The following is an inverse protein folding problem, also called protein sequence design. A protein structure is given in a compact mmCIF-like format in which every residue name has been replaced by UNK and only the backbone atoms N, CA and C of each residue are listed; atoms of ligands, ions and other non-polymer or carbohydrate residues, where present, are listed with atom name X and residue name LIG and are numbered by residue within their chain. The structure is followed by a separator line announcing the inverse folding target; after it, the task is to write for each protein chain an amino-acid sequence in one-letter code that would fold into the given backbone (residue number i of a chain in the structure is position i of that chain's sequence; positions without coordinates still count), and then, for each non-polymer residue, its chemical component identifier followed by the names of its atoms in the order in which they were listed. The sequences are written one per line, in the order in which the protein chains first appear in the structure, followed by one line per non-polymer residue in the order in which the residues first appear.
data_IF_948344246096
#
_entry.id   IF_948344246096
#
_cell.length_a   1.000
_cell.length_b   1.000
_cell.length_c   1.000
_cell.angle_alpha   90.00
_cell.angle_beta   90.00
_cell.angle_gamma   90.00
#
_symmetry.space_group_name_H-M   'P 1'
#
loop_
_entity.id
_entity.type
_entity.pdbx_description
1 polymer ?
#
# COMPACT_ATOMS: atom_id res chain seq x y z
N UNK A 1 19.55 8.09 -7.37
CA UNK A 1 18.83 8.93 -8.78
C UNK A 1 18.05 10.08 -7.76
N UNK A 2 18.98 11.47 -7.72
CA UNK A 2 18.15 12.59 -7.03
C UNK A 2 16.54 12.80 -6.80
N UNK A 3 16.09 12.43 -6.17
CA UNK A 3 14.71 13.60 -6.61
C UNK A 3 14.39 14.88 -7.11
N UNK A 4 13.87 14.78 -7.90
CA UNK A 4 13.96 16.25 -8.41
C UNK A 4 12.42 17.17 -7.98
N UNK A 5 13.25 18.27 -7.13
CA UNK A 5 11.89 19.14 -6.32
C UNK A 5 10.50 19.48 -6.66
N UNK A 6 11.16 19.74 -8.37
CA UNK A 6 9.78 20.50 -9.53
C UNK A 6 8.86 19.20 -9.58
N UNK A 7 9.60 18.18 -9.86
CA UNK A 7 8.78 16.78 -10.47
C UNK A 7 7.73 16.47 -9.28
N UNK A 8 8.60 16.28 -7.46
CA UNK A 8 8.16 16.11 -6.75
C UNK A 8 6.62 17.38 -6.57
N UNK A 9 7.03 18.12 -6.53
CA UNK A 9 5.59 19.68 -6.77
C UNK A 9 4.59 19.31 -7.76
N UNK A 10 4.95 19.21 -8.95
CA UNK A 10 4.46 18.70 -9.60
C UNK A 10 3.43 17.31 -10.03
N UNK A 11 4.16 16.41 -8.92
CA UNK A 11 3.12 15.08 -8.29
C UNK A 11 1.90 15.58 -7.51
N UNK A 12 2.43 16.30 -6.93
CA UNK A 12 1.61 16.91 -5.71
C UNK A 12 0.59 17.36 -6.12
N UNK A 13 0.84 18.57 -6.95
CA UNK A 13 -0.60 19.45 -7.65
C UNK A 13 -1.71 18.51 -8.77
N UNK A 14 -0.77 17.59 -8.95
CA UNK A 14 -1.76 16.30 -10.06
C UNK A 14 -2.64 15.84 -9.20
N UNK A 15 -2.20 15.70 -7.75
CA UNK A 15 -2.67 14.97 -6.75
C UNK A 15 -3.98 15.88 -6.26
N UNK A 16 -3.61 17.22 -6.20
CA UNK A 16 -4.83 18.23 -5.69
C UNK A 16 -5.82 18.26 -7.12
N UNK A 17 -5.35 18.25 -8.16
CA UNK A 17 -6.03 18.84 -9.20
C UNK A 17 -7.20 17.51 -9.76
N UNK A 18 -6.63 16.23 -9.74
CA UNK A 18 -7.40 14.98 -9.84
C UNK A 18 -8.47 14.71 -8.62
N UNK A 19 -8.12 14.71 -7.42
CA UNK A 19 -9.27 14.67 -6.33
C UNK A 19 -10.32 16.14 -6.40
N UNK A 20 -9.63 17.70 -7.05
CA UNK A 20 -10.85 18.58 -7.38
C UNK A 20 -11.31 17.78 -8.94
N UNK A 21 -11.17 17.15 -9.46
CA UNK A 21 -11.85 17.21 -10.39
C UNK A 21 -12.77 15.57 -10.24
N UNK A 22 -12.33 14.63 -9.58
CA UNK A 22 -13.27 13.49 -8.86
C UNK A 22 -14.48 14.29 -7.98
N UNK A 23 -14.32 15.32 -7.16
CA UNK A 23 -15.38 15.55 -6.57
C UNK A 23 -16.24 16.43 -7.57
N UNK A 24 -15.56 17.51 -8.37
CA UNK A 24 -16.83 17.89 -9.51
C UNK A 24 -17.91 16.79 -10.25
N UNK A 25 -17.46 15.50 -10.67
CA UNK A 25 -18.39 14.83 -11.36
C UNK A 25 -18.98 14.03 -10.15
N UNK A 26 -20.10 13.85 -10.72
CA UNK A 26 -21.50 12.88 -10.32
C UNK A 26 -21.24 11.84 -10.50
N UNK A 27 -21.10 11.35 -11.72
CA UNK A 27 -20.53 9.78 -12.11
C UNK A 27 -19.14 8.90 -11.26
N UNK A 28 -18.23 9.63 -10.69
CA UNK A 28 -17.16 9.00 -10.45
C UNK A 28 -17.57 9.39 -8.82
N UNK A 29 -18.63 10.28 -8.31
CA UNK A 29 -19.08 9.97 -6.94
C UNK A 29 -20.06 8.99 -7.30
N UNK A 30 -20.71 9.11 -7.43
CA UNK A 30 -21.54 7.91 -7.72
C UNK A 30 -20.98 5.92 -7.17
N UNK A 31 -19.85 6.11 -8.44
CA UNK A 31 -19.02 4.99 -8.38
C UNK A 31 -17.90 4.88 -7.03
N UNK A 32 -17.16 5.93 -6.63
CA UNK A 32 -16.81 6.39 -5.14
C UNK A 32 -18.04 5.65 -3.88
N UNK A 33 -18.82 6.25 -3.85
CA UNK A 33 -19.89 5.55 -3.07
C UNK A 33 -20.22 4.07 -3.20
N UNK A 34 -20.20 3.61 -4.16
CA UNK A 34 -20.51 1.84 -4.22
C UNK A 34 -19.47 1.53 -3.90
N UNK A 35 -18.03 1.83 -4.12
CA UNK A 35 -16.53 1.02 -4.16
C UNK A 35 -16.85 1.36 -2.26
N UNK A 36 -16.94 2.44 -2.12
CA UNK A 36 -16.37 2.76 -0.47
C UNK A 36 -17.58 2.01 0.80
N UNK A 37 -18.91 1.63 -0.08
CA UNK A 37 -19.44 0.81 0.69
C UNK A 37 -19.13 -1.00 0.82
N UNK A 38 -18.94 -1.23 -0.91
CA UNK A 38 -18.26 -2.32 -0.83
C UNK A 38 -17.06 -2.49 0.01
N UNK A 39 -16.08 -1.69 0.28
CA UNK A 39 -14.71 -1.71 1.15
C UNK A 39 -15.13 -1.54 2.58
N UNK A 40 -16.51 -0.67 3.05
CA UNK A 40 -16.87 -1.09 4.32
C UNK A 40 -17.07 -2.31 5.04
N UNK A 41 -18.20 -3.00 3.73
CA UNK A 41 -18.59 -4.35 4.28
C UNK A 41 -17.89 -5.44 4.33
N UNK A 42 -16.56 -5.50 3.13
CA UNK A 42 -15.65 -5.96 3.38
C UNK A 42 -14.84 -6.11 4.34
N UNK A 43 -14.57 -4.69 4.85
CA UNK A 43 -14.08 -4.62 6.41
C UNK A 43 -14.83 -5.49 7.26
N UNK A 44 -16.25 -4.60 7.08
CA UNK A 44 -16.81 -5.43 8.75
C UNK A 44 -16.56 -6.86 8.48
N UNK A 45 -17.01 -8.03 7.11
CA UNK A 45 -16.85 -9.11 7.52
C UNK A 45 -15.44 -9.95 7.46
N UNK A 46 -14.22 -9.29 7.12
CA UNK A 46 -13.22 -9.39 7.51
C UNK A 46 -12.87 -9.12 9.09
N UNK A 47 -13.24 -8.41 9.50
CA UNK A 47 -12.93 -8.28 10.69
C UNK A 47 -13.72 -9.25 11.69
N UNK A 48 -15.00 -9.22 11.08
CA UNK A 48 -16.10 -10.60 12.07
C UNK A 48 -15.31 -12.35 11.74
N UNK A 49 -14.58 -12.39 10.39
CA UNK A 49 -14.27 -13.54 10.41
C UNK A 49 -13.11 -13.41 11.20
N UNK A 50 -12.16 -12.37 10.97
CA UNK A 50 -10.91 -12.59 12.25
C UNK A 50 -11.14 -12.65 13.68
N UNK A 51 -12.08 -11.85 14.54
CA UNK A 51 -12.52 -12.13 15.49
C UNK A 51 -13.17 -12.80 15.53
N UNK A 52 -14.02 -13.87 15.25
CA UNK A 52 -14.47 -15.26 15.27
C UNK A 52 -12.97 -16.06 15.50
N UNK A 53 -12.61 -15.98 14.46
CA UNK A 53 -11.21 -17.05 14.08
C UNK A 53 -10.21 -16.80 15.55
N UNK A 54 -9.96 -15.58 16.31
CA UNK A 54 -9.03 -15.36 16.83
C UNK A 54 -9.99 -15.80 18.42
N UNK A 55 -11.11 -14.82 18.77
CA UNK A 55 -11.54 -14.49 20.06
C UNK A 55 -12.10 -16.20 20.16
N UNK A 56 -13.04 -17.05 19.42
CA UNK A 56 -13.40 -18.21 19.69
C UNK A 56 -12.01 -19.02 20.16
N UNK A 57 -11.54 -19.39 19.82
CA UNK A 57 -10.32 -20.23 20.68
C UNK A 57 -10.17 -19.97 21.94
N UNK A 58 -9.64 -18.08 21.53
CA UNK A 58 -9.44 -18.03 23.26
C UNK A 58 -10.74 -18.08 24.09
N UNK A 59 -12.01 -17.84 23.85
CA UNK A 59 -13.04 -18.15 24.66
C UNK A 59 -13.01 -19.58 25.14
N UNK A 60 -13.06 -20.65 24.55
CA UNK A 60 -12.42 -21.84 24.55
C UNK A 60 -11.74 -22.61 26.08
N UNK A 61 -10.34 -21.57 25.41
CA UNK A 61 -9.59 -21.94 26.49
C UNK A 61 -9.99 -21.36 27.65
N UNK A 62 -10.58 -20.28 27.98
CA UNK A 62 -11.01 -19.51 29.22
C UNK A 62 -11.68 -20.17 29.67
N UNK A 63 -13.29 -20.19 28.91
CA UNK A 63 -14.14 -21.36 29.38
C UNK A 63 -13.68 -22.70 30.19
N UNK A 64 -13.22 -23.37 29.20
CA UNK A 64 -12.39 -24.67 29.76
C UNK A 64 -11.14 -24.30 30.64
N UNK A 65 -10.62 -23.56 31.15
CA UNK A 65 -9.63 -23.10 32.10
C UNK A 65 -10.43 -23.24 33.31
N UNK A 66 -11.40 -22.69 33.30
CA UNK A 66 -12.50 -21.63 34.69
C UNK A 66 -13.21 -23.26 34.65
N UNK A 67 -13.47 -24.12 33.77
CA UNK A 67 -14.12 -25.04 34.13
C UNK A 67 -13.22 -25.91 34.80
N UNK A 68 -12.06 -26.29 34.47
CA UNK A 68 -10.82 -27.18 34.98
C UNK A 68 -10.37 -26.55 36.51
N UNK A 69 -10.38 -25.69 36.44
CA UNK A 69 -9.88 -24.75 37.94
C UNK A 69 -10.97 -25.27 38.66
N UNK A 70 -12.08 -25.34 38.70
CA UNK A 70 -13.49 -25.50 39.70
C UNK A 70 -13.59 -26.86 40.08
N UNK A 71 -13.42 -27.60 38.39
CA UNK A 71 -13.27 -29.36 39.34
C UNK A 71 -11.79 -29.79 39.62
N UNK A 72 -10.84 -29.87 39.66
CA UNK A 72 -9.39 -29.28 40.22
C UNK A 72 -8.84 -28.79 41.31
N UNK A 73 -9.78 -28.14 41.93
CA UNK A 73 -9.10 -26.85 42.86
C UNK A 73 -7.65 -26.29 42.78
N UNK A 74 -7.31 -25.76 41.14
CA UNK A 74 -5.84 -25.67 40.32
C UNK A 74 -6.14 -23.84 41.01
N UNK A 75 -4.59 -23.25 41.63
CA UNK A 75 -4.43 -21.71 41.46
C UNK A 75 -4.42 -21.28 39.88
N UNK A 76 -5.84 -21.18 39.74
CA UNK A 76 -6.27 -19.98 38.05
C UNK A 76 -5.27 -18.79 37.90
N UNK A 77 -4.93 -18.20 39.00
CA UNK A 77 -3.94 -16.50 38.76
C UNK A 77 -3.48 -16.33 37.57
N UNK A 78 -2.43 -17.12 37.37
CA UNK A 78 -1.30 -16.80 36.59
C UNK A 78 -2.19 -16.99 34.82
N UNK A 79 -3.08 -18.21 34.51
CA UNK A 79 -3.42 -18.83 33.60
C UNK A 79 -4.48 -17.35 33.28
N UNK A 80 -5.04 -16.71 34.31
CA UNK A 80 -5.76 -15.33 33.88
C UNK A 80 -5.23 -14.52 33.60
N UNK A 81 -4.11 -13.92 34.21
CA UNK A 81 -3.32 -12.89 33.79
C UNK A 81 -2.24 -12.96 32.32
N UNK A 82 -2.06 -14.29 32.07
CA UNK A 82 -1.39 -14.79 31.04
C UNK A 82 -3.12 -14.52 29.50
N UNK A 83 -4.16 -15.00 30.00
CA UNK A 83 -4.98 -14.74 28.99
C UNK A 83 -5.83 -13.32 29.09
N UNK A 84 -5.84 -12.53 29.79
CA UNK A 84 -5.69 -10.62 30.17
C UNK A 84 -4.71 -10.04 29.13
N UNK A 85 -3.30 -10.31 29.07
CA UNK A 85 -2.13 -10.32 27.95
C UNK A 85 -2.54 -10.23 26.73
N UNK A 86 -2.94 -11.81 26.61
CA UNK A 86 -3.17 -11.97 25.18
C UNK A 86 -4.45 -11.35 24.57
N UNK A 87 -5.79 -11.18 25.08
CA UNK A 87 -6.85 -10.07 24.58
C UNK A 87 -6.01 -8.71 24.62
N UNK A 88 -5.44 -7.98 25.18
CA UNK A 88 -5.05 -6.67 25.09
C UNK A 88 -4.12 -6.61 23.89
N UNK A 89 -3.20 -7.88 23.51
CA UNK A 89 -2.26 -8.21 22.28
C UNK A 89 -3.23 -8.35 21.69
N UNK A 90 -4.18 -9.07 21.26
CA UNK A 90 -5.20 -9.15 20.23
C UNK A 90 -6.01 -8.02 19.88
N UNK A 91 -6.60 -6.93 21.05
CA UNK A 91 -7.11 -5.49 20.89
C UNK A 91 -6.03 -4.68 19.85
N UNK A 92 -4.64 -4.46 20.58
CA UNK A 92 -3.54 -4.24 19.61
C UNK A 92 -3.36 -4.48 18.35
N UNK A 93 -3.55 -5.69 17.86
CA UNK A 93 -3.71 -6.40 16.51
C UNK A 93 -5.14 -5.74 16.13
N UNK A 94 -6.50 -5.87 16.25
CA UNK A 94 -7.60 -5.45 16.03
C UNK A 94 -7.61 -3.98 15.47
N UNK A 95 -6.54 -3.58 16.16
CA UNK A 95 -6.66 -1.71 15.63
C UNK A 95 -5.48 -1.52 14.46
N UNK A 96 -4.72 -2.39 14.38
CA UNK A 96 -4.21 -2.66 12.72
C UNK A 96 -5.03 -3.45 11.52
N UNK A 97 -5.86 -3.84 11.99
CA UNK A 97 -6.76 -4.51 11.04
C UNK A 97 -7.49 -3.31 10.07
N UNK A 98 -7.70 -2.73 10.31
CA UNK A 98 -8.24 -1.61 8.97
C UNK A 98 -7.43 -1.65 7.83
N UNK A 99 -5.86 -1.33 8.05
CA UNK A 99 -4.97 -1.26 7.16
C UNK A 99 -5.10 -2.97 6.26
N UNK A 100 -4.83 -4.14 7.52
CA UNK A 100 -4.78 -5.34 6.94
C UNK A 100 -6.29 -5.66 6.00
N UNK A 101 -7.37 -5.15 6.37
CA UNK A 101 -8.32 -5.53 5.76
C UNK A 101 -8.47 -5.15 4.44
N UNK A 102 -7.91 -3.65 4.53
CA UNK A 102 -8.07 -3.17 3.27
C UNK A 102 -6.67 -3.07 1.97
N UNK A 103 -5.65 -3.94 2.77
CA UNK A 103 -4.74 -4.77 1.99
C UNK A 103 -5.50 -6.06 1.61
N UNK A 104 -6.47 -7.06 2.11
CA UNK A 104 -7.15 -7.90 2.46
C UNK A 104 -8.02 -7.86 0.68
N UNK A 105 -8.97 -6.67 0.91
CA UNK A 105 -9.81 -6.29 -0.03
C UNK A 105 -9.60 -6.21 -1.41
N UNK A 106 -8.11 -5.73 -1.31
CA UNK A 106 -7.53 -5.04 -2.43
C UNK A 106 -6.99 -6.33 -3.11
N UNK A 107 -6.33 -7.01 -2.36
CA UNK A 107 -6.15 -8.68 -3.46
C UNK A 107 -7.30 -9.27 -3.38
N UNK A 108 -8.53 -9.67 -2.83
CA UNK A 108 -9.97 -10.56 -3.22
C UNK A 108 -10.74 -9.59 -4.05
N UNK A 109 -10.79 -8.60 -4.19
CA UNK A 109 -11.81 -7.84 -5.39
C UNK A 109 -11.17 -7.22 -5.85
N UNK A 110 -9.82 -6.91 -6.86
CA UNK A 110 -9.25 -6.28 -7.35
C UNK A 110 -10.22 -5.33 -8.77
N UNK A 111 -11.27 -5.80 -8.22
CA UNK A 111 -12.35 -5.59 -9.63
C UNK A 111 -12.91 -4.19 -9.24
N UNK A 112 -12.97 -4.13 -7.96
CA UNK A 112 -13.68 -2.72 -7.08
C UNK A 112 -13.16 -1.69 -7.17
N UNK A 113 -11.80 -1.69 -6.99
CA UNK A 113 -10.87 -0.51 -7.25
C UNK A 113 -10.81 -0.49 -9.47
N UNK A 114 -10.61 -1.28 -10.19
CA UNK A 114 -10.81 -1.08 -11.28
C UNK A 114 -11.93 -0.61 -12.15
N UNK A 115 -12.93 -0.56 -11.24
CA UNK A 115 -14.29 0.38 -11.94
C UNK A 115 -14.11 1.96 -11.33
N UNK A 116 -13.83 2.28 -10.49
CA UNK A 116 -13.08 3.40 -10.01
C UNK A 116 -12.14 4.09 -10.83
N UNK A 117 -10.94 3.35 -10.79
CA UNK A 117 -10.69 3.66 -12.43
C UNK A 117 -10.27 3.98 -13.11
N UNK A 118 -11.12 3.08 -13.99
CA UNK A 118 -12.05 3.58 -15.19
C UNK A 118 -12.91 4.54 -15.64
N UNK A 119 -13.47 4.33 -14.17
CA UNK A 119 -14.89 5.19 -14.03
C UNK A 119 -14.14 6.78 -14.24
N UNK A 120 -13.03 7.27 -13.63
CA UNK A 120 -12.62 8.27 -13.63
C UNK A 120 -11.67 7.96 -14.80
N UNK A 121 -10.87 7.28 -15.56
CA UNK A 121 -10.32 7.60 -16.90
C UNK A 121 -11.72 7.69 -18.17
N UNK A 122 -12.64 6.81 -18.06
CA UNK A 122 -13.90 7.51 -18.67
C UNK A 122 -13.92 8.93 -18.85
N UNK A 123 -14.03 9.52 -17.65
CA UNK A 123 -14.18 10.93 -17.92
C UNK A 123 -13.71 12.21 -18.30
N UNK A 124 -12.28 11.29 -17.85
CA UNK A 124 -10.76 12.29 -18.80
C UNK A 124 -10.25 11.84 -20.18
N UNK A 125 -10.24 10.66 -20.38
CA UNK A 125 -10.03 10.26 -21.87
C UNK A 125 -10.31 9.18 -22.17
N UNK A 126 -12.22 9.03 -23.00
CA UNK A 126 -12.78 7.97 -23.39
C UNK A 126 -11.83 6.93 -23.74
N UNK A 127 -11.12 7.74 -25.02
CA UNK A 127 -10.08 7.00 -25.72
C UNK A 127 -9.05 6.29 -25.28
N UNK A 128 -8.48 6.82 -24.28
CA UNK A 128 -7.58 5.64 -23.30
C UNK A 128 -8.36 4.85 -22.59
N UNK A 129 -9.26 5.00 -21.79
CA UNK A 129 -10.19 4.23 -21.33
C UNK A 129 -10.40 2.70 -22.09
N UNK A 130 -10.83 3.18 -23.42
CA UNK A 130 -11.33 2.38 -24.15
C UNK A 130 -10.06 1.15 -24.60
N UNK A 131 -9.17 1.67 -25.18
CA UNK A 131 -7.46 1.69 -25.95
C UNK A 131 -6.88 0.60 -24.44
N UNK A 132 -7.34 1.06 -23.28
CA UNK A 132 -6.82 0.13 -22.15
C UNK A 132 -7.68 -0.95 -22.04
N UNK A 133 -8.90 -0.95 -22.22
CA UNK A 133 -9.67 -2.08 -22.04
C UNK A 133 -9.60 -3.53 -23.30
N UNK A 134 -9.11 -2.96 -23.92
CA UNK A 134 -8.96 -3.25 -25.44
C UNK A 134 -8.18 -4.96 -25.12
N UNK A 135 -7.11 -4.19 -24.16
CA UNK A 135 -5.80 -5.43 -23.46
C UNK A 135 -7.04 -6.65 -23.04
N UNK A 136 -6.31 -8.02 -23.05
CA UNK A 136 -6.85 -8.88 -21.89
C UNK A 136 -6.16 -8.95 -20.92
N UNK A 137 -7.34 -8.98 -19.88
CA UNK A 137 -6.89 -9.03 -18.43
C UNK A 137 -6.23 -10.08 -18.28
N UNK A 138 -5.16 -10.22 -17.21
CA UNK A 138 -4.07 -11.38 -17.24
C UNK A 138 -4.73 -11.63 -15.76
N UNK A 139 -5.66 -12.62 -16.21
CA UNK A 139 -6.62 -13.19 -14.44
C UNK A 139 -5.72 -13.82 -13.95
N UNK A 140 -4.85 -13.24 -12.58
CA UNK A 140 -4.44 -14.55 -11.82
C UNK A 140 -4.39 -14.11 -10.19
N UNK A 141 -5.69 -15.01 -10.10
CA UNK A 141 -6.69 -14.70 -8.36
C UNK A 141 -6.07 -15.17 -8.06
N UNK A 142 -5.91 -16.64 -7.85
CA UNK A 142 -5.11 -17.33 -6.63
C UNK A 142 -3.78 -17.57 -6.15
N UNK A 143 -2.83 -17.27 -7.65
CA UNK A 143 -1.44 -17.12 -7.03
C UNK A 143 -0.85 -15.58 -6.53
N UNK A 144 -1.97 -14.57 -6.81
CA UNK A 144 -1.51 -13.67 -6.33
C UNK A 144 -2.03 -13.69 -4.59
N UNK A 145 -2.87 -14.22 -4.02
CA UNK A 145 -2.97 -14.50 -2.57
C UNK A 145 -2.27 -15.00 -1.96
N UNK A 146 -1.52 -16.43 -2.27
CA UNK A 146 -0.45 -17.14 -2.26
C UNK A 146 1.02 -16.39 -1.81
N UNK A 147 1.48 -15.53 -3.12
CA UNK A 147 2.02 -14.26 -2.77
C UNK A 147 2.19 -13.11 -2.11
N UNK A 148 0.81 -12.83 -1.53
CA UNK A 148 0.24 -11.38 -0.84
C UNK A 148 0.38 -12.14 0.27
N UNK A 149 0.21 -13.36 0.62
CA UNK A 149 0.17 -14.11 2.23
C UNK A 149 1.81 -14.32 2.41
N UNK A 150 2.41 -14.81 1.34
CA UNK A 150 4.03 -14.90 1.42
C UNK A 150 4.42 -13.32 2.15
N UNK A 151 4.53 -12.06 0.75
CA UNK A 151 4.58 -11.05 1.64
C UNK A 151 4.49 -10.88 2.73
N UNK A 152 3.25 -10.93 3.31
CA UNK A 152 2.93 -10.46 4.67
C UNK A 152 3.51 -11.22 5.48
N UNK A 153 3.74 -12.87 5.28
CA UNK A 153 4.57 -13.47 6.09
C UNK A 153 6.18 -13.06 6.21
N UNK A 154 6.76 -12.80 5.10
CA UNK A 154 8.03 -12.08 4.77
C UNK A 154 8.10 -10.66 5.87
N UNK A 155 6.99 -9.63 5.60
CA UNK A 155 6.95 -8.49 6.50
C UNK A 155 7.20 -8.50 8.01
N UNK A 156 6.10 -9.09 8.46
CA UNK A 156 6.38 -10.11 9.61
C UNK A 156 7.07 -11.16 10.17
N UNK A 157 7.95 -11.71 9.08
CA UNK A 157 9.18 -12.32 9.98
C UNK A 157 10.24 -11.16 9.53
N UNK A 158 10.49 -9.82 8.64
CA UNK A 158 11.31 -8.98 8.96
C UNK A 158 11.49 -8.01 9.86
N UNK A 159 9.51 -7.96 10.63
CA UNK A 159 9.77 -7.22 11.86
C UNK A 159 9.86 -7.66 12.81
N UNK A 160 9.70 -9.13 13.03
CA UNK A 160 9.86 -9.85 14.38
C UNK A 160 11.18 -9.84 14.23
N UNK A 161 12.23 -10.45 13.09
CA UNK A 161 13.87 -10.05 12.66
C UNK A 161 14.00 -8.94 13.35
N UNK A 162 14.13 -7.59 12.76
CA UNK A 162 14.04 -6.41 13.46
C UNK A 162 13.97 -6.17 14.67
N UNK A 163 13.01 -6.41 15.26
CA UNK A 163 12.08 -6.76 16.97
C UNK A 163 13.30 -7.69 17.85
N UNK A 164 13.46 -9.02 17.09
CA UNK A 164 14.45 -9.73 18.08
C UNK A 164 16.07 -9.50 18.29
N UNK A 165 16.61 -8.68 16.88
CA UNK A 165 17.76 -8.08 16.76
C UNK A 165 17.64 -7.04 17.54
N UNK A 166 16.93 -6.10 17.62
CA UNK A 166 16.57 -4.90 18.40
C UNK A 166 16.83 -5.44 19.92
N UNK A 167 16.48 -6.47 20.14
CA UNK A 167 16.98 -7.37 21.65
C UNK A 167 18.56 -7.28 22.16
N UNK A 168 19.28 -7.57 20.73
CA UNK A 168 20.50 -7.68 20.71
C UNK A 168 21.32 -6.15 20.92
N UNK A 169 21.87 -6.36 22.09
CA UNK A 169 22.23 -5.48 22.76
C UNK A 169 23.52 -4.70 21.86
N UNK A 170 24.64 -4.95 21.03
CA UNK A 170 25.69 -4.71 20.25
C UNK A 170 24.60 -4.38 18.91
N UNK A 171 23.96 -4.95 18.23
CA UNK A 171 23.60 -4.98 16.86
C UNK A 171 22.09 -3.96 16.77
N UNK A 172 21.53 -4.22 17.92
CA UNK A 172 20.33 -3.47 17.52
C UNK A 172 20.11 -1.95 17.28
N UNK A 173 20.99 -0.99 18.00
CA UNK A 173 21.45 0.47 17.67
C UNK A 173 21.69 0.47 15.68
N UNK A 174 22.13 -0.54 15.36
CA UNK A 174 22.92 0.00 13.83
C UNK A 174 21.94 -1.09 12.64
N UNK A 175 20.95 -1.65 12.97
CA UNK A 175 20.37 -2.01 11.79
C UNK A 175 19.26 -1.21 11.84
N UNK A 176 18.50 -0.30 12.46
CA UNK A 176 17.82 0.78 12.02
C UNK A 176 18.40 2.07 10.99
N UNK A 177 19.31 2.61 11.72
CA UNK A 177 20.34 2.43 11.51
C UNK A 177 20.94 2.42 9.79
N UNK A 178 21.27 1.54 9.05
CA UNK A 178 21.62 1.04 7.62
C UNK A 178 20.14 0.69 6.99
N UNK A 179 19.37 0.35 7.48
CA UNK A 179 18.28 -0.40 6.93
C UNK A 179 17.51 1.24 6.09
N UNK A 180 17.43 2.15 7.29
CA UNK A 180 16.97 3.53 6.70
C UNK A 180 17.99 4.44 5.82
N UNK A 181 19.35 4.49 6.18
CA UNK A 181 20.27 4.91 4.86
C UNK A 181 20.00 4.13 3.93
N UNK A 182 20.08 2.87 3.52
CA UNK A 182 20.55 1.95 2.19
C UNK A 182 18.36 2.19 1.45
N UNK A 183 17.54 2.76 2.52
CA UNK A 183 16.40 2.91 1.87
C UNK A 183 16.26 4.73 0.80
N UNK A 184 16.58 5.20 2.06
CA UNK A 184 16.42 6.63 2.00
C UNK A 184 17.69 7.17 0.68
N UNK A 185 19.28 6.65 0.88
CA UNK A 185 20.04 6.62 -0.40
C UNK A 185 19.07 6.70 -1.54
N UNK A 186 17.97 5.62 -1.92
CA UNK A 186 17.30 5.26 -3.17
C UNK A 186 16.74 6.80 -4.04
N UNK A 187 16.17 7.25 -2.80
CA UNK A 187 15.70 8.66 -2.93
C UNK A 187 16.14 9.80 -2.77
N UNK A 188 17.18 10.45 -1.90
CA UNK A 188 17.43 11.32 -1.78
C UNK A 188 19.33 11.49 -2.26
N UNK A 189 19.72 9.98 -2.19
CA UNK A 189 21.00 9.35 -2.74
C UNK A 189 22.09 9.63 -1.08
N UNK A 190 23.14 8.99 -1.64
CA UNK A 190 23.83 8.97 -0.56
C UNK A 190 24.45 10.04 0.46
N UNK A 191 24.65 11.26 0.21
CA UNK A 191 24.90 11.91 1.42
C UNK A 191 23.89 13.16 1.88
N UNK A 192 22.99 12.94 1.42
CA UNK A 192 21.97 13.66 1.82
C UNK A 192 21.23 12.46 2.87
N UNK A 193 20.76 11.45 2.54
CA UNK A 193 20.59 10.54 3.76
C UNK A 193 21.52 10.28 4.36
N UNK A 194 22.66 9.84 4.57
CA UNK A 194 23.64 9.95 5.67
C UNK A 194 23.65 11.06 6.17
N UNK A 195 23.52 12.86 6.04
CA UNK A 195 23.00 13.65 6.77
C UNK A 195 22.19 13.57 7.24
N UNK A 196 20.62 13.29 6.99
CA UNK A 196 19.51 13.03 7.95
C UNK A 196 20.10 11.93 9.17
N UNK A 197 20.33 11.12 8.77
CA UNK A 197 20.61 9.65 9.70
C UNK A 197 21.74 10.06 10.78
N UNK A 198 22.66 11.10 10.23
CA UNK A 198 23.86 11.52 11.40
C UNK A 198 23.20 12.63 11.98
N UNK A 199 22.09 13.58 11.33
CA UNK A 199 21.23 14.15 12.48
C UNK A 199 20.20 13.61 13.09
N UNK A 200 19.77 12.48 12.53
CA UNK A 200 19.03 11.89 13.72
C UNK A 200 19.40 10.87 14.94
N UNK A 201 20.89 10.05 14.50
CA UNK A 201 21.13 9.78 15.44
C UNK A 201 21.81 10.66 16.31
N UNK A 202 22.43 12.02 16.65
CA UNK A 202 22.44 13.12 17.26
C UNK A 202 21.23 13.51 18.07
N UNK A 203 20.11 13.11 17.68
CA UNK A 203 18.68 13.39 18.41
C UNK A 203 18.15 12.12 19.28
N UNK A 204 18.10 13.02 21.09
CA UNK A 204 17.58 11.90 21.94
C UNK A 204 16.31 11.42 21.70
N UNK A 205 16.21 10.05 21.06
CA UNK A 205 14.71 9.58 20.28
C UNK A 205 15.19 8.87 18.87
N UNK A 206 15.99 8.75 18.32
CA UNK A 206 16.51 8.61 16.91
C UNK A 206 15.50 7.01 16.92
N UNK A 207 15.85 6.59 17.77
CA UNK A 207 15.25 4.93 16.79
C UNK A 207 14.04 4.77 16.25
N UNK A 208 12.70 5.70 17.21
CA UNK A 208 11.51 5.72 17.04
C UNK A 208 11.23 6.55 15.46
N UNK A 209 11.95 7.82 15.21
CA UNK A 209 11.54 8.48 14.39
C UNK A 209 12.03 7.74 12.98
N UNK A 210 13.07 6.95 12.71
CA UNK A 210 14.06 6.14 11.86
C UNK A 210 12.94 5.38 11.76
N UNK A 211 13.01 4.66 12.78
CA UNK A 211 11.91 3.25 12.37
C UNK A 211 10.19 3.99 11.84
N UNK A 212 10.37 4.58 12.00
CA UNK A 212 8.86 5.14 10.84
C UNK A 212 9.11 5.96 10.08
N UNK A 213 10.64 6.49 9.83
CA UNK A 213 10.30 7.21 8.47
C UNK A 213 10.76 5.68 7.36
N UNK A 214 11.36 5.43 8.08
CA UNK A 214 12.10 3.50 7.33
C UNK A 214 10.40 2.89 6.79
N UNK A 215 9.57 2.64 7.79
CA UNK A 215 8.34 1.76 7.68
C UNK A 215 7.48 2.96 6.60
N UNK A 216 7.83 4.42 6.62
CA UNK A 216 6.44 5.16 5.74
C UNK A 216 7.08 4.77 4.02
N UNK A 217 8.41 4.95 4.18
CA UNK A 217 8.86 4.77 2.97
C UNK A 217 8.43 3.79 1.96
N UNK A 218 8.56 2.48 2.67
CA UNK A 218 8.42 1.66 2.58
C UNK A 218 6.78 1.28 2.45
N UNK A 219 6.51 1.21 2.86
CA UNK A 219 4.55 1.54 2.79
C UNK A 219 4.01 2.66 1.72
N UNK A 220 4.95 3.57 1.12
CA UNK A 220 4.65 4.43 0.18
C UNK A 220 4.81 3.45 -1.03
N UNK A 221 6.19 3.25 -1.04
CA UNK A 221 6.60 1.88 -2.21
C UNK A 221 5.45 1.31 -2.76
N UNK A 222 4.41 0.22 -1.37
CA UNK A 222 4.17 -0.11 -1.32
C UNK A 222 2.38 0.26 -1.90
N UNK A 223 1.91 1.02 -1.57
CA UNK A 223 0.75 2.45 -1.52
C UNK A 223 1.45 2.48 -3.32
N UNK A 224 2.15 2.94 -3.99
CA UNK A 224 1.87 2.78 -5.08
C UNK A 224 2.00 1.90 -6.12
N UNK A 225 2.55 0.85 -5.86
CA UNK A 225 2.23 -0.74 -6.26
C UNK A 225 0.45 -0.93 -6.38
N UNK A 226 -0.36 -0.82 -5.43
CA UNK A 226 -1.12 -0.84 -5.50
C UNK A 226 -2.08 0.20 -6.45
N UNK A 227 -1.63 1.09 -6.19
CA UNK A 227 -2.77 2.40 -7.02
C UNK A 227 -2.43 2.18 -8.51
N UNK A 228 -1.10 1.27 -8.66
CA UNK A 228 -1.11 1.36 -10.22
C UNK A 228 -1.44 -0.18 -10.87
N UNK A 229 -1.94 -1.53 -9.75
CA UNK A 229 -2.17 -2.62 -10.27
C UNK A 229 -3.10 -2.34 -11.12
N UNK A 230 -4.56 -1.72 -10.71
CA UNK A 230 -5.71 -1.85 -12.46
C UNK A 230 -4.76 -1.75 -13.52
N UNK A 231 -3.68 -0.74 -13.85
CA UNK A 231 -3.43 -0.38 -14.82
C UNK A 231 -2.26 -1.57 -15.49
N UNK A 232 -1.73 -1.76 -15.01
CA UNK A 232 -0.81 -2.81 -14.93
C UNK A 232 -0.99 -4.63 -15.76
N UNK A 233 -2.60 -4.34 -14.93
CA UNK A 233 -3.27 -5.51 -15.13
C UNK A 233 -4.13 -5.75 -16.17
N UNK A 234 -4.46 -4.97 -16.70
CA UNK A 234 -4.98 -4.37 -18.14
C UNK A 234 -3.89 -4.76 -19.10
N UNK A 235 -2.93 -3.76 -19.11
CA UNK A 235 -1.78 -3.55 -20.27
C UNK A 235 -1.14 -5.07 -20.13
N UNK A 236 -0.98 -6.37 -18.91
CA UNK A 236 -0.54 -7.22 -19.01
C UNK A 236 1.28 -6.83 -18.67
N UNK A 237 1.78 -5.92 -18.39
CA UNK A 237 3.21 -5.74 -18.27
C UNK A 237 3.72 -6.10 -17.72
N UNK A 238 5.24 -7.03 -18.29
CA UNK A 238 5.97 -7.41 -17.30
C UNK A 238 6.53 -7.08 -16.52
N UNK A 239 7.36 -7.85 -15.51
CA UNK A 239 7.70 -7.22 -14.11
C UNK A 239 9.07 -5.92 -14.66
N UNK A 240 9.45 -6.00 -15.17
CA UNK A 240 10.55 -5.52 -15.71
C UNK A 240 10.22 -4.45 -16.05
N UNK A 241 9.39 -4.33 -17.35
CA UNK A 241 8.72 -2.59 -17.84
C UNK A 241 7.96 -1.94 -16.62
N UNK A 242 7.41 -2.78 -15.63
CA UNK A 242 6.86 -2.27 -14.14
C UNK A 242 7.98 -1.02 -13.57
N UNK A 243 9.20 -2.08 -13.44
CA UNK A 243 10.25 -1.35 -12.46
C UNK A 243 10.68 -0.07 -13.43
N UNK A 244 10.62 -0.59 -15.21
CA UNK A 244 11.53 0.25 -15.71
C UNK A 244 10.44 1.94 -15.66
N UNK A 245 9.14 1.66 -15.64
CA UNK A 245 8.18 3.02 -15.61
C UNK A 245 8.11 3.41 -13.83
N UNK A 246 8.51 3.06 -13.32
CA UNK A 246 8.18 3.24 -12.03
C UNK A 246 9.83 4.18 -11.49
N UNK A 247 10.92 3.72 -12.12
CA UNK A 247 12.03 4.22 -12.43
C UNK A 247 11.88 5.91 -12.91
N UNK A 248 11.27 5.80 -14.10
CA UNK A 248 10.89 6.83 -15.22
C UNK A 248 10.44 7.99 -14.36
N UNK A 249 9.41 7.41 -13.49
CA UNK A 249 8.15 8.43 -13.02
C UNK A 249 8.40 8.98 -11.50
N UNK A 250 9.53 8.22 -10.91
CA UNK A 250 9.89 7.95 -9.50
C UNK A 250 9.53 9.27 -8.61
N UNK A 251 10.09 10.56 -9.07
CA UNK A 251 10.43 12.19 -8.49
C UNK A 251 8.40 12.23 -8.47
N UNK A 252 7.95 11.92 -9.47
CA UNK A 252 6.51 12.32 -10.11
C UNK A 252 5.77 11.38 -8.92
N UNK A 253 6.17 10.23 -9.14
CA UNK A 253 4.85 9.88 -8.68
C UNK A 253 5.18 9.46 -7.05
N UNK A 254 6.26 9.67 -6.62
CA UNK A 254 6.54 10.27 -5.00
C UNK A 254 6.00 11.30 -4.64
N UNK A 255 5.61 12.18 -5.04
CA UNK A 255 4.95 13.76 -4.85
C UNK A 255 3.73 13.54 -4.76
N UNK A 256 3.11 12.75 -5.66
CA UNK A 256 1.78 12.36 -6.09
C UNK A 256 1.13 11.33 -4.77
N UNK A 257 1.96 10.27 -4.05
CA UNK A 257 1.72 9.33 -3.29
C UNK A 257 1.55 10.00 -2.04
N UNK A 258 2.47 10.60 -1.69
CA UNK A 258 2.89 12.12 -0.51
C UNK A 258 1.26 12.95 -0.13
N UNK A 259 0.96 12.93 -0.96
CA UNK A 259 -0.36 13.51 -0.96
C UNK A 259 -1.81 12.77 0.02
N UNK A 260 -1.43 11.81 -0.77
CA UNK A 260 -2.38 10.66 -0.10
C UNK A 260 -2.10 10.09 1.10
N UNK A 261 -0.63 10.06 1.18
CA UNK A 261 0.03 9.19 2.32
C UNK A 261 -0.57 9.33 3.64
N UNK A 262 -0.31 10.34 4.10
CA UNK A 262 -0.29 10.73 5.88
C UNK A 262 -2.30 10.75 5.93
N UNK A 263 -3.32 11.18 4.64
CA UNK A 263 -4.39 10.49 5.11
C UNK A 263 -4.93 8.80 5.54
N UNK A 264 -4.07 8.01 4.17
CA UNK A 264 -4.75 6.58 4.07
C UNK A 264 -3.84 6.08 5.58
N UNK A 265 -3.29 6.65 6.33
CA UNK A 265 -2.50 6.42 7.39
C UNK A 265 -4.15 6.13 8.17
N UNK A 266 -4.28 6.91 8.20
CA UNK A 266 -5.76 7.25 9.12
C UNK A 266 -6.94 6.07 9.50
N UNK A 267 -6.75 4.70 10.58
CA UNK A 267 -7.52 3.71 10.30
C UNK A 267 -8.94 3.66 9.74
N UNK A 268 -10.08 4.97 9.85
CA UNK A 268 -11.16 5.17 9.71
C UNK A 268 -11.62 5.89 8.37
N UNK A 269 -10.50 6.91 7.74
CA UNK A 269 -10.56 7.51 6.77
C UNK A 269 -9.60 6.87 5.61
N UNK A 270 -8.59 6.08 6.24
CA UNK A 270 -8.15 6.47 5.08
C UNK A 270 -8.49 4.80 3.76
N UNK A 271 -9.36 3.93 3.91
CA UNK A 271 -9.97 3.17 2.91
C UNK A 271 -10.66 3.85 1.76
N UNK A 272 -11.74 5.29 2.62
CA UNK A 272 -11.89 6.23 1.39
C UNK A 272 -10.71 7.35 0.69
N UNK A 273 -9.85 7.33 1.50
CA UNK A 273 -8.43 7.93 0.76
C UNK A 273 -8.13 7.40 -0.26
N UNK A 274 -7.59 5.74 0.37
CA UNK A 274 -7.55 4.55 -0.83
C UNK A 274 -7.96 4.96 -2.49
N UNK A 275 -9.73 4.79 -2.23
CA UNK A 275 -10.25 5.01 -3.59
C UNK A 275 -10.11 6.04 -3.89
N UNK A 276 -9.78 6.91 -3.51
CA UNK A 276 -9.94 8.57 -3.97
C UNK A 276 -8.52 8.25 -4.77
N UNK A 277 -7.37 8.03 -4.46
CA UNK A 277 -6.28 7.97 -5.09
C UNK A 277 -6.13 6.89 -6.22
N UNK A 278 -7.10 5.73 -6.00
CA UNK A 278 -7.30 5.29 -7.13
C UNK A 278 -7.87 5.64 -8.15
N UNK A 279 -8.92 6.49 -7.97
CA UNK A 279 -9.47 7.85 -8.89
C UNK A 279 -8.72 8.81 -9.27
N UNK A 280 -7.90 9.12 -8.53
CA UNK A 280 -6.77 10.31 -9.14
C UNK A 280 -5.53 9.71 -9.84
N UNK A 281 -5.16 8.52 -9.56
CA UNK A 281 -3.61 8.06 -10.23
C UNK A 281 -4.64 7.70 -11.96
N UNK A 282 -5.98 7.47 -12.08
CA UNK A 282 -6.12 7.68 -13.38
C UNK A 282 -5.96 8.81 -14.16
N UNK A 283 -5.98 9.74 -13.51
CA UNK A 283 -5.49 11.11 -14.11
C UNK A 283 -3.98 11.30 -14.51
N UNK A 284 -3.08 10.91 -13.24
CA UNK A 284 -1.73 10.64 -13.31
C UNK A 284 -1.35 10.20 -14.42
N UNK A 285 -2.13 8.93 -15.00
CA UNK A 285 -1.22 7.78 -16.02
C UNK A 285 -1.77 8.77 -17.08
N UNK A 286 -2.83 9.38 -17.49
CA UNK A 286 -3.47 9.83 -18.79
C UNK A 286 -2.41 10.96 -19.16
N UNK A 287 -2.02 11.39 -18.23
CA UNK A 287 -1.06 12.64 -17.94
C UNK A 287 0.23 12.37 -18.64
N UNK A 288 0.37 11.46 -17.51
CA UNK A 288 2.35 10.68 -17.89
C UNK A 288 2.51 9.63 -18.66
N UNK A 289 1.89 9.66 -19.03
CA UNK A 289 1.67 8.34 -19.99
C UNK A 289 1.31 8.35 -21.56
N UNK A 290 1.81 8.43 -22.48
CA UNK A 290 1.05 7.79 -24.27
C UNK A 290 0.08 6.96 -23.79
N UNK A 291 -0.88 7.20 -24.24
CA UNK A 291 -2.24 6.31 -24.85
C UNK A 291 -1.44 5.15 -25.27
N UNK A 292 -1.94 3.82 -24.99
CA UNK A 292 -1.60 2.75 -25.19
C UNK A 292 -2.09 2.31 -26.96
N UNK A 293 -1.77 1.93 -27.60
CA UNK A 293 -2.66 1.84 -29.19
C UNK A 293 -3.34 0.27 -28.73
N UNK A 294 -4.46 0.70 -29.32
CA UNK A 294 -5.26 -0.60 -29.56
C UNK A 294 -4.65 -2.09 -29.42
N UNK A 295 -5.62 -3.21 -28.82
CA UNK A 295 -4.41 -3.98 -28.64
C UNK A 295 -5.03 -4.81 -30.04
N UNK A 296 -3.92 -4.86 -30.62
CA UNK A 296 -3.64 -6.17 -31.75
C UNK A 296 -3.30 -7.30 -31.49
N UNK A 297 -3.30 -8.25 -31.78
CA UNK A 297 -3.03 -10.03 -31.83
C UNK A 297 -0.87 -9.35 -31.92
N UNK A 298 -0.71 -9.92 -30.85
CA UNK A 298 0.72 -9.42 -30.54
C UNK A 298 1.50 -8.09 -30.64
N UNK A 299 0.73 -7.12 -30.10
CA UNK A 299 1.33 -5.83 -29.60
C UNK A 299 1.88 -5.98 -28.67
N UNK A 300 2.97 -4.96 -28.39
CA UNK A 300 3.77 -5.52 -26.83
C UNK A 300 3.93 -3.71 -26.89
N UNK A 301 3.35 -3.23 -25.47
CA UNK A 301 3.18 -2.03 -25.88
C UNK A 301 4.84 -1.90 -24.65
N UNK A 302 5.14 -0.90 -24.92
CA UNK A 302 6.86 -0.73 -24.17
C UNK A 302 6.64 0.71 -23.30
N UNK A 303 5.89 1.02 -22.54
CA UNK A 303 5.89 2.36 -21.63
C UNK A 303 7.22 3.13 -21.29
N UNK A 304 8.56 2.40 -21.47
CA UNK A 304 10.07 3.50 -21.34
C UNK A 304 10.40 3.67 -22.33
N UNK A 305 10.02 2.96 -24.48
CA UNK A 305 10.87 3.27 -24.76
C UNK A 305 10.23 4.86 -25.71
N UNK A 306 9.37 4.77 -25.88
CA UNK A 306 8.47 6.14 -25.75
C UNK A 306 8.04 7.19 -25.55
N UNK A 307 8.27 7.37 -24.54
CA UNK A 307 8.83 8.90 -23.13
C UNK A 307 10.07 9.55 -24.03
N UNK A 308 11.21 8.72 -24.62
CA UNK A 308 12.37 8.91 -24.67
C UNK A 308 11.95 9.40 -26.48
N UNK A 309 11.18 9.17 -26.90
CA UNK A 309 10.80 9.19 -28.51
C UNK A 309 9.77 10.45 -28.78
N UNK A 310 9.13 10.77 -27.36
CA UNK A 310 7.69 12.07 -27.44
C UNK A 310 8.77 13.29 -27.44
N UNK A 311 9.93 13.24 -26.54
CA UNK A 311 10.90 14.01 -26.06
C UNK A 311 12.07 14.80 -26.75
N UNK A 312 11.99 13.33 -28.24
CA UNK A 312 12.49 14.16 -29.48
C UNK A 312 12.07 15.08 -30.15
N UNK A 313 12.53 16.38 -30.55
CA UNK A 313 11.76 17.19 -31.66
C UNK A 313 11.94 16.42 -32.47
N UNK A 314 10.67 16.11 -33.28
CA UNK A 314 10.98 16.23 -34.64
C UNK A 314 10.88 17.28 -35.04
N UNK A 315 12.36 17.29 -35.75
CA UNK A 315 13.31 18.17 -37.04
C UNK A 315 12.73 19.52 -36.70
#
# INVERSE_FOLDING_TARGET
MVLNVKELSHGFSLAVEATQFAARHKRVQTKFVEALKITCIGMAVAYALIYGLVFFPLFLVQTGNTVFSTLLQYDSTQSALALLSTRDAVDHFLTMLPLLGLDIITHARPAVFGRIFFGMLDEVDPKYAEALRSWPMRKFRWAKLKFAAQRLGKRYAMTLGASLLSRVPYIGWMVVPVGTVSVMAKFVGYPASGAVVALSVVAPGSKRTMFFIFKSLLAMGDFSRDLLKPYFSHLGAKPKQQVAFYRANESTMIGFILAFYFFVQLSWVGPAFFILAQAAIALFISRQTLRPPMYTPGAKWQIAEDKCKSDSPST
#
